data_IF_835042257934
#
_entry.id   IF_835042257934
#
_cell.length_a   1.000
_cell.length_b   1.000
_cell.length_c   1.000
_cell.angle_alpha   90.00
_cell.angle_beta   90.00
_cell.angle_gamma   90.00
#
_symmetry.space_group_name_H-M   'P 1'
#
loop_
_entity.id
_entity.type
_entity.pdbx_description
1 polymer ?
#
# COMPACT_ATOMS: atom_id res chain seq x y z
N UNK A 1 -0.06 -34.61 -6.92
CA UNK A 1 0.86 -34.46 -5.78
C UNK A 1 2.66 -34.74 -6.53
N UNK A 2 3.40 -33.82 -6.43
CA UNK A 2 4.60 -33.72 -7.04
C UNK A 2 5.42 -34.18 -5.59
N UNK A 3 6.46 -35.29 -6.91
CA UNK A 3 7.54 -35.86 -5.75
C UNK A 3 8.37 -34.38 -5.25
N UNK A 4 8.15 -34.87 -3.78
CA UNK A 4 8.63 -33.26 -3.11
C UNK A 4 10.08 -33.68 -3.09
N UNK A 5 10.61 -35.18 -3.24
CA UNK A 5 12.18 -35.40 -3.23
C UNK A 5 12.91 -34.84 -4.17
N UNK A 6 12.45 -34.94 -5.68
CA UNK A 6 13.04 -34.31 -6.34
C UNK A 6 13.33 -32.80 -6.86
N UNK A 7 12.77 -32.17 -5.54
CA UNK A 7 12.84 -30.73 -5.90
C UNK A 7 14.23 -29.87 -5.58
N UNK A 8 14.90 -29.70 -6.87
CA UNK A 8 16.19 -28.81 -6.49
C UNK A 8 16.32 -27.90 -5.83
N UNK A 9 15.26 -27.21 -5.78
CA UNK A 9 15.23 -26.17 -4.65
C UNK A 9 15.35 -26.08 -3.32
N UNK A 10 14.64 -27.40 -3.19
CA UNK A 10 14.46 -27.95 -1.61
C UNK A 10 15.75 -28.62 -1.09
N UNK A 11 16.34 -29.35 -1.86
CA UNK A 11 17.64 -30.39 -1.77
C UNK A 11 18.37 -29.07 -1.66
N UNK A 12 18.15 -28.12 -2.24
CA UNK A 12 19.70 -26.85 -2.63
C UNK A 12 19.53 -26.11 -0.83
N UNK A 13 18.57 -25.98 -0.52
CA UNK A 13 18.77 -25.08 0.98
C UNK A 13 18.30 -25.35 2.07
N UNK A 14 17.90 -26.67 2.15
CA UNK A 14 17.09 -27.62 3.00
C UNK A 14 18.35 -27.55 4.76
N UNK A 15 18.68 -27.90 4.14
CA UNK A 15 20.20 -27.90 4.87
C UNK A 15 21.26 -26.80 4.85
N UNK A 16 21.00 -25.90 3.92
CA UNK A 16 22.05 -24.80 4.40
C UNK A 16 21.42 -24.01 5.39
N UNK A 17 22.09 -23.43 6.68
CA UNK A 17 21.67 -22.54 7.48
C UNK A 17 21.68 -21.45 6.96
N UNK A 18 22.79 -20.53 6.98
CA UNK A 18 22.57 -19.57 6.31
C UNK A 18 23.29 -19.50 5.09
N UNK A 19 22.13 -18.98 4.22
CA UNK A 19 22.19 -18.53 2.68
C UNK A 19 22.40 -16.88 2.76
N UNK A 20 23.60 -16.58 2.03
CA UNK A 20 23.37 -15.33 1.52
C UNK A 20 22.77 -14.59 0.37
N UNK A 21 22.56 -15.67 -0.36
CA UNK A 21 21.80 -14.98 -1.55
C UNK A 21 20.08 -14.72 -0.57
N UNK A 22 19.66 -15.85 0.15
CA UNK A 22 18.52 -15.56 0.65
C UNK A 22 18.06 -14.12 1.48
N UNK A 23 19.46 -14.34 2.53
CA UNK A 23 19.74 -12.90 3.20
C UNK A 23 19.61 -11.53 2.54
N UNK A 24 20.45 -11.24 1.36
CA UNK A 24 20.38 -10.56 0.47
C UNK A 24 18.96 -9.79 -0.11
N UNK A 25 18.50 -11.07 -0.68
CA UNK A 25 17.21 -10.60 -1.25
C UNK A 25 16.05 -10.29 0.24
N UNK A 26 15.98 -11.13 1.11
CA UNK A 26 15.11 -10.60 2.28
C UNK A 26 15.74 -9.53 2.77
N UNK A 27 16.66 -9.50 2.97
CA UNK A 27 17.16 -7.55 3.43
C UNK A 27 16.62 -6.69 2.29
N UNK A 28 16.93 -6.50 1.06
CA UNK A 28 16.01 -5.77 0.09
C UNK A 28 14.50 -5.85 -0.07
N UNK A 29 14.33 -6.91 0.40
CA UNK A 29 12.49 -6.94 0.91
C UNK A 29 12.37 -5.70 2.25
N UNK A 30 13.14 -6.35 2.83
CA UNK A 30 12.91 -5.83 4.40
C UNK A 30 12.72 -3.72 4.01
N UNK A 31 13.95 -3.51 3.60
CA UNK A 31 14.13 -2.11 3.55
C UNK A 31 12.90 -1.27 2.56
N UNK A 32 12.50 -2.33 1.28
CA UNK A 32 11.21 -1.53 1.00
C UNK A 32 10.17 -1.84 1.57
N UNK A 33 10.36 -2.65 2.62
CA UNK A 33 8.97 -2.79 4.09
C UNK A 33 8.82 -1.80 4.47
N UNK A 34 10.01 -0.82 4.98
CA UNK A 34 10.12 -0.62 5.57
C UNK A 34 9.49 1.37 5.37
N UNK A 35 10.15 1.18 4.01
CA UNK A 35 9.73 2.33 3.75
C UNK A 35 8.24 2.28 3.37
N UNK A 36 7.92 1.25 2.42
CA UNK A 36 6.40 0.82 2.23
C UNK A 36 5.63 1.42 3.18
N UNK A 37 5.96 0.82 4.50
CA UNK A 37 4.98 0.95 5.92
C UNK A 37 4.77 2.62 6.39
N UNK A 38 5.81 3.20 5.99
CA UNK A 38 6.06 4.49 6.54
C UNK A 38 5.28 5.55 5.92
N UNK A 39 5.16 4.96 4.64
CA UNK A 39 5.20 6.05 2.70
C UNK A 39 3.31 5.40 3.17
N UNK A 40 2.86 4.22 3.02
CA UNK A 40 1.56 4.04 3.05
C UNK A 40 0.54 4.90 4.96
N UNK A 41 1.49 4.54 5.59
CA UNK A 41 0.81 5.01 6.59
C UNK A 41 0.79 6.55 6.61
N UNK A 42 1.57 7.26 6.29
CA UNK A 42 1.35 9.14 5.50
C UNK A 42 0.52 8.75 4.71
N UNK A 43 0.18 8.61 3.55
CA UNK A 43 -1.41 8.92 2.88
C UNK A 43 -2.34 8.72 4.11
N UNK A 44 -2.55 7.54 5.15
CA UNK A 44 -3.69 7.37 5.85
C UNK A 44 -3.69 8.83 6.56
N UNK A 45 -2.69 8.96 7.08
CA UNK A 45 -2.61 10.24 8.53
C UNK A 45 -2.88 11.37 7.09
N UNK A 46 -2.35 11.44 6.50
CA UNK A 46 -2.97 12.69 5.31
C UNK A 46 -4.60 12.96 5.22
N UNK A 47 -5.26 11.75 4.85
CA UNK A 47 -6.43 11.47 4.66
C UNK A 47 -7.41 11.46 5.45
N UNK A 48 -6.60 11.16 6.83
CA UNK A 48 -7.57 11.55 8.43
C UNK A 48 -7.86 12.68 8.67
N UNK A 49 -5.90 13.18 8.39
CA UNK A 49 -5.85 14.43 9.24
C UNK A 49 -6.21 16.17 8.32
N UNK A 50 -6.46 15.61 7.01
CA UNK A 50 -6.97 16.89 6.54
C UNK A 50 -8.21 17.16 5.90
N UNK A 51 -8.73 18.73 6.58
CA UNK A 51 -10.45 18.34 5.65
C UNK A 51 -10.88 18.15 4.41
N UNK A 52 -9.99 18.64 3.61
CA UNK A 52 -10.16 18.94 2.04
C UNK A 52 -10.02 17.46 1.58
N UNK A 53 -9.35 16.76 2.12
CA UNK A 53 -9.19 15.15 1.43
C UNK A 53 -10.36 14.23 1.87
N UNK A 54 -11.68 14.73 2.11
CA UNK A 54 -12.88 13.98 2.45
C UNK A 54 -13.35 13.74 1.61
N UNK A 55 -13.23 13.88 0.58
CA UNK A 55 -13.95 13.17 -1.03
C UNK A 55 -13.62 11.50 -0.94
N UNK A 56 -14.65 10.67 -1.88
CA UNK A 56 -14.79 9.69 -2.08
C UNK A 56 -12.80 8.75 -2.58
N UNK A 57 -12.55 9.44 -3.65
CA UNK A 57 -11.27 8.57 -3.99
C UNK A 57 -10.45 8.87 -3.07
N UNK A 58 -9.78 9.66 -2.23
CA UNK A 58 -8.94 10.20 -0.87
C UNK A 58 -8.74 8.87 0.13
N UNK A 59 -10.29 7.86 0.24
CA UNK A 59 -10.79 7.56 1.54
C UNK A 59 -10.08 6.26 0.71
N UNK A 60 -10.74 6.30 -0.92
CA UNK A 60 -9.85 4.56 -1.28
C UNK A 60 -9.09 4.83 -1.50
N UNK A 61 -8.18 5.73 -1.91
CA UNK A 61 -6.52 5.51 -1.94
C UNK A 61 -5.74 5.21 -0.37
N UNK A 62 -6.60 5.89 0.73
CA UNK A 62 -6.26 5.51 2.21
C UNK A 62 -6.54 4.02 2.36
N UNK A 63 -7.90 3.37 1.92
CA UNK A 63 -7.89 2.23 2.42
C UNK A 63 -6.77 1.16 1.55
N UNK A 64 -6.40 1.43 -0.32
CA UNK A 64 -5.55 1.32 -0.53
C UNK A 64 -4.49 0.94 -0.01
N UNK A 65 -3.53 2.24 0.73
CA UNK A 65 -2.49 2.01 1.42
C UNK A 65 -2.60 1.12 2.87
N UNK A 66 -3.69 0.88 3.46
CA UNK A 66 -3.93 0.05 4.59
C UNK A 66 -3.94 -1.31 3.71
N UNK A 67 -4.62 -1.96 2.57
CA UNK A 67 -4.15 -3.32 2.09
C UNK A 67 -2.32 -3.69 2.25
N UNK A 68 -1.97 -2.30 1.77
CA UNK A 68 -0.25 -2.36 1.39
C UNK A 68 0.60 -2.16 2.58
N UNK A 69 -0.35 -2.33 3.96
CA UNK A 69 0.43 -2.18 4.68
C UNK A 69 0.20 -3.31 5.64
N UNK A 70 -1.07 -4.01 5.04
CA UNK A 70 -1.56 -5.36 5.66
C UNK A 70 -0.14 -6.41 4.78
N UNK A 71 -0.18 -6.31 3.39
CA UNK A 71 0.68 -7.47 2.91
C UNK A 71 1.99 -6.78 2.94
N UNK A 72 2.52 -6.10 3.05
CA UNK A 72 4.26 -5.81 3.69
C UNK A 72 4.33 -6.01 5.09
N UNK A 73 3.50 -6.22 5.89
CA UNK A 73 3.77 -7.27 7.16
C UNK A 73 4.37 -8.96 6.88
N UNK A 74 3.71 -9.32 5.67
CA UNK A 74 3.95 -10.31 5.28
C UNK A 74 5.81 -10.51 4.65
N UNK A 75 6.66 -9.80 4.71
CA UNK A 75 7.56 -9.58 3.88
C UNK A 75 8.90 -9.85 5.54
N UNK A 76 8.38 -9.07 6.95
CA UNK A 76 8.53 -9.82 7.67
C UNK A 76 8.77 -11.00 8.17
N UNK A 77 8.04 -11.50 7.76
CA UNK A 77 8.41 -13.45 8.04
C UNK A 77 9.56 -13.68 7.12
N UNK A 78 9.45 -13.61 5.77
CA UNK A 78 11.03 -13.98 5.17
C UNK A 78 12.22 -13.30 5.55
N UNK A 79 12.25 -12.44 6.18
CA UNK A 79 13.45 -11.84 6.88
C UNK A 79 13.69 -12.89 7.69
N UNK A 80 12.88 -12.91 8.67
CA UNK A 80 12.97 -13.68 9.90
C UNK A 80 13.48 -15.33 9.82
N UNK A 81 12.66 -15.97 8.44
CA UNK A 81 13.27 -17.10 8.10
C UNK A 81 14.64 -17.44 7.44
N UNK A 82 15.16 -15.43 6.74
CA UNK A 82 16.27 -16.40 6.36
C UNK A 82 17.57 -15.55 7.15
N UNK A 83 17.00 -14.77 8.73
CA UNK A 83 18.42 -14.77 9.65
C UNK A 83 18.32 -15.75 10.39
N UNK A 84 17.20 -16.63 10.54
CA UNK A 84 17.07 -17.87 11.25
C UNK A 84 17.83 -19.02 11.21
N UNK A 85 18.11 -18.95 9.45
CA UNK A 85 18.72 -19.93 9.03
C UNK A 85 17.55 -20.92 8.81
N UNK A 86 16.49 -20.93 8.99
CA UNK A 86 15.12 -22.14 9.13
C UNK A 86 14.27 -21.40 7.18
N UNK A 87 15.37 -21.94 6.90
CA UNK A 87 14.93 -21.43 5.38
C UNK A 87 13.67 -21.88 4.98
N UNK A 88 13.09 -23.04 5.47
CA UNK A 88 11.42 -23.38 5.17
C UNK A 88 10.91 -23.66 6.71
N UNK A 89 9.69 -22.86 6.41
CA UNK A 89 8.61 -23.07 7.18
C UNK A 89 7.72 -24.37 7.00
N UNK A 90 6.99 -24.99 8.05
CA UNK A 90 6.02 -25.70 7.91
C UNK A 90 4.43 -25.36 7.13
N UNK A 91 4.03 -25.52 5.98
CA UNK A 91 3.13 -25.28 5.21
C UNK A 91 1.88 -23.83 6.19
N UNK A 92 1.66 -25.64 6.77
CA UNK A 92 0.43 -24.74 7.67
C UNK A 92 0.58 -23.75 9.16
N UNK A 93 2.12 -23.54 9.18
CA UNK A 93 2.27 -22.71 10.10
C UNK A 93 2.54 -21.33 9.23
N UNK A 94 3.04 -21.51 8.04
CA UNK A 94 3.63 -20.56 7.25
C UNK A 94 2.24 -19.82 7.23
N UNK A 95 0.97 -20.53 6.62
CA UNK A 95 -0.36 -19.99 6.38
C UNK A 95 -0.72 -19.27 7.44
N UNK A 96 -0.90 -19.66 9.05
CA UNK A 96 -1.58 -19.35 10.09
C UNK A 96 -0.68 -17.43 9.90
N UNK A 97 0.72 -18.17 9.66
CA UNK A 97 1.45 -16.60 9.84
C UNK A 97 1.02 -15.40 8.52
N UNK A 98 1.04 -15.90 7.57
CA UNK A 98 1.08 -14.87 6.54
C UNK A 98 -0.93 -14.59 5.91
N UNK A 99 -1.55 -15.46 6.80
CA UNK A 99 -2.97 -15.12 6.93
C UNK A 99 -3.31 -13.39 6.39
N UNK A 100 -2.97 -12.46 7.50
CA UNK A 100 -3.68 -11.52 7.25
C UNK A 100 -2.98 -10.38 5.78
N UNK A 101 -0.88 -10.94 5.56
CA UNK A 101 -0.83 -10.34 4.48
C UNK A 101 -1.24 -11.05 3.48
N UNK A 102 -1.65 -12.05 3.36
CA UNK A 102 -2.55 -12.28 1.64
C UNK A 102 -3.81 -11.71 1.71
N UNK A 103 -4.61 -11.79 2.66
CA UNK A 103 -6.14 -10.55 3.07
C UNK A 103 -5.36 -9.78 2.10
N UNK A 104 -4.46 -8.93 2.65
CA UNK A 104 -4.36 -7.28 2.45
C UNK A 104 -3.54 -7.24 0.72
N UNK A 105 -2.64 -8.79 0.31
CA UNK A 105 -2.36 -8.88 -1.06
C UNK A 105 -3.66 -8.68 -1.84
N UNK A 106 -4.30 -9.95 -1.59
CA UNK A 106 -5.38 -9.68 -2.89
C UNK A 106 -6.11 -8.77 -2.49
N UNK A 107 -6.64 -8.02 -1.52
CA UNK A 107 -7.40 -6.54 -1.07
C UNK A 107 -7.11 -5.16 -2.47
N UNK A 108 -5.44 -5.39 -3.09
CA UNK A 108 -4.97 -4.21 -3.63
C UNK A 108 -5.24 -4.36 -5.43
N UNK A 109 -5.62 -5.62 -6.15
CA UNK A 109 -6.42 -5.48 -7.28
C UNK A 109 -7.80 -4.88 -7.43
N UNK A 110 -8.52 -5.39 -6.79
CA UNK A 110 -10.21 -4.87 -6.94
C UNK A 110 -10.66 -3.51 -6.58
N UNK A 111 -9.08 -2.63 -5.24
CA UNK A 111 -9.35 -1.46 -4.60
C UNK A 111 -8.98 -0.81 -5.40
N UNK A 112 -7.48 -1.24 -6.19
CA UNK A 112 -6.83 -0.18 -7.42
C UNK A 112 -8.15 0.21 -8.62
N UNK A 113 -8.99 -1.13 -9.14
CA UNK A 113 -9.89 -0.99 -10.10
C UNK A 113 -10.67 -0.48 -9.93
N UNK A 114 -11.40 -0.12 -8.52
CA UNK A 114 -12.29 0.82 -7.97
C UNK A 114 -11.92 1.96 -7.76
N UNK A 115 -10.82 2.41 -7.34
CA UNK A 115 -9.96 3.87 -8.00
C UNK A 115 -9.93 4.61 -9.13
N UNK A 116 -9.63 3.51 -9.87
CA UNK A 116 -9.72 3.91 -10.85
C UNK A 116 -10.77 3.94 -11.91
N UNK A 117 -11.76 3.46 -11.73
CA UNK A 117 -13.45 4.07 -12.00
C UNK A 117 -13.94 4.99 -11.50
N UNK A 118 -13.31 4.96 -10.28
CA UNK A 118 -13.97 6.83 -9.50
C UNK A 118 -13.49 7.75 -9.73
N UNK A 119 -12.02 7.69 -9.98
CA UNK A 119 -11.39 8.80 -10.97
C UNK A 119 -12.23 8.74 -12.36
N UNK A 120 -12.43 7.89 -13.02
CA UNK A 120 -12.85 7.94 -14.81
C UNK A 120 -14.02 8.91 -14.22
N UNK A 121 -14.86 8.42 -13.70
CA UNK A 121 -16.14 8.96 -12.99
C UNK A 121 -16.17 10.31 -12.79
N UNK A 122 -15.63 11.09 -11.70
CA UNK A 122 -15.22 11.92 -11.42
C UNK A 122 -15.32 13.13 -12.76
N UNK A 123 -14.11 12.51 -13.82
CA UNK A 123 -13.66 13.43 -15.07
C UNK A 123 -14.91 13.04 -15.33
N UNK A 124 -15.39 12.29 -15.78
CA UNK A 124 -16.77 12.55 -17.05
C UNK A 124 -17.84 12.98 -16.43
N UNK A 125 -17.95 12.80 -15.51
CA UNK A 125 -19.74 13.08 -15.23
C UNK A 125 -19.45 14.69 -13.47
N UNK A 126 -18.28 14.89 -13.73
CA UNK A 126 -18.32 16.25 -12.29
C UNK A 126 -19.08 15.31 -11.11
N UNK A 127 -18.36 16.08 -9.75
CA UNK A 127 -18.59 15.54 -8.67
C UNK A 127 -19.85 14.69 -8.31
N UNK A 128 -19.23 13.72 -8.30
CA UNK A 128 -20.45 12.07 -7.55
C UNK A 128 -20.54 12.05 -5.83
N UNK A 129 -19.39 13.23 -4.98
CA UNK A 129 -19.19 13.10 -4.07
C UNK A 129 -20.43 13.44 -2.95
N UNK A 130 -21.42 14.11 -3.83
CA UNK A 130 -22.58 14.96 -2.48
C UNK A 130 -23.19 14.09 -2.06
N UNK A 131 -23.62 12.67 -2.28
CA UNK A 131 -24.72 11.98 -2.42
C UNK A 131 -24.52 11.03 -1.57
N UNK A 132 -23.22 9.94 -2.04
CA UNK A 132 -22.53 9.01 -1.63
C UNK A 132 -22.39 9.04 0.12
N UNK A 133 -22.86 8.00 1.01
CA UNK A 133 -23.15 7.35 2.25
C UNK A 133 -21.17 6.85 2.25
N UNK A 134 -20.33 7.47 2.49
CA UNK A 134 -19.12 7.51 2.01
C UNK A 134 -18.85 5.76 3.21
N UNK A 135 -19.60 5.81 4.33
CA UNK A 135 -19.32 4.76 5.86
C UNK A 135 -19.75 3.32 4.33
N UNK A 136 -20.83 3.33 3.84
CA UNK A 136 -21.70 2.39 3.24
C UNK A 136 -20.35 2.04 2.16
N UNK A 137 -20.30 2.65 1.52
CA UNK A 137 -19.11 2.65 0.14
C UNK A 137 -18.57 2.24 0.64
N UNK A 138 -17.31 2.15 1.66
CA UNK A 138 -16.19 1.45 1.57
C UNK A 138 -16.31 0.49 2.54
N UNK A 139 -17.36 0.02 2.91
CA UNK A 139 -17.63 -0.90 3.83
C UNK A 139 -18.10 -1.93 2.42
N UNK A 140 -18.58 -1.58 1.87
CA UNK A 140 -19.17 -2.73 0.25
C UNK A 140 -17.98 -2.86 -0.24
N UNK A 141 -17.08 -1.92 -0.48
CA UNK A 141 -15.21 -2.07 -1.21
C UNK A 141 -15.02 -3.14 -0.32
N UNK A 142 -14.58 -3.07 0.99
CA UNK A 142 -14.05 -4.07 1.85
C UNK A 142 -14.23 -5.33 1.90
N UNK A 143 -15.77 -5.58 1.76
CA UNK A 143 -16.34 -6.83 1.39
C UNK A 143 -15.87 -7.38 0.29
N UNK A 144 -16.02 -6.43 -1.26
CA UNK A 144 -15.88 -7.04 -2.49
C UNK A 144 -14.40 -7.56 -2.42
N UNK A 145 -13.31 -6.70 -1.84
CA UNK A 145 -12.08 -6.90 -1.67
C UNK A 145 -11.77 -8.11 -1.17
N UNK A 146 -12.57 -8.53 0.36
CA UNK A 146 -12.37 -9.57 1.19
C UNK A 146 -12.67 -10.79 0.38
N UNK A 147 -13.58 -10.71 -0.10
CA UNK A 147 -14.28 -11.65 -0.97
C UNK A 147 -13.47 -12.47 -2.25
N UNK A 148 -12.77 -11.21 -3.06
CA UNK A 148 -11.86 -11.10 -4.29
C UNK A 148 -10.27 -11.62 -3.54
N UNK A 149 -10.01 -11.72 -2.20
CA UNK A 149 -8.96 -12.25 -1.35
C UNK A 149 -9.34 -13.54 -1.19
N UNK A 150 -10.21 -14.06 -0.86
CA UNK A 150 -10.62 -15.46 -0.54
C UNK A 150 -10.33 -16.62 -1.57
N UNK A 151 -11.35 -15.89 -2.86
CA UNK A 151 -10.94 -16.73 -4.13
C UNK A 151 -9.88 -16.56 -4.33
N UNK A 152 -8.73 -15.83 -4.40
CA UNK A 152 -7.33 -15.55 -5.32
C UNK A 152 -6.62 -16.69 -4.12
N UNK A 153 -6.60 -16.38 -2.41
CA UNK A 153 -6.02 -17.36 -2.12
C UNK A 153 -6.14 -18.76 -2.68
N UNK A 154 -7.37 -19.53 -2.65
CA UNK A 154 -7.74 -21.10 -3.51
C UNK A 154 -7.08 -21.39 -4.75
N UNK A 155 -6.75 -20.42 -5.39
CA UNK A 155 -6.21 -19.78 -7.05
C UNK A 155 -4.95 -20.14 -6.70
N UNK A 156 -3.97 -19.71 -5.55
CA UNK A 156 -2.64 -19.96 -5.22
C UNK A 156 -2.67 -21.33 -4.82
N UNK A 157 -3.15 -22.80 -5.44
CA UNK A 157 -2.53 -23.80 -5.81
C UNK A 157 -1.50 -23.52 -7.07
N UNK A 158 -0.32 -24.46 -6.42
CA UNK A 158 0.63 -24.35 -6.63
C UNK A 158 0.62 -25.13 -8.89
N UNK A 159 0.47 -24.54 -9.73
CA UNK A 159 0.48 -24.69 -10.88
C UNK A 159 1.24 -24.10 -11.61
N UNK A 160 2.59 -24.51 -12.25
CA UNK A 160 3.56 -23.51 -13.27
C UNK A 160 5.05 -24.01 -13.06
N UNK A 161 5.72 -24.50 -13.59
CA UNK A 161 7.01 -24.61 -13.48
C UNK A 161 7.87 -25.09 -12.70
N UNK A 162 8.96 -25.07 -12.86
CA UNK A 162 10.27 -25.82 -12.25
C UNK A 162 10.55 -24.33 -10.63
N UNK A 163 10.08 -25.57 -9.61
CA UNK A 163 10.20 -24.55 -8.17
C UNK A 163 11.39 -23.85 -8.66
N UNK A 164 12.24 -23.83 -8.70
CA UNK A 164 13.76 -22.82 -8.95
C UNK A 164 13.08 -21.42 -9.86
N UNK A 165 12.71 -21.73 -11.10
CA UNK A 165 12.76 -20.42 -11.97
C UNK A 165 11.36 -19.61 -11.35
N UNK A 166 10.48 -20.31 -11.02
CA UNK A 166 9.92 -19.47 -10.40
C UNK A 166 9.82 -18.83 -9.30
N UNK A 167 10.53 -19.18 -8.00
CA UNK A 167 11.23 -18.43 -7.05
C UNK A 167 12.11 -17.30 -7.16
N UNK A 168 12.84 -17.60 -8.19
CA UNK A 168 13.42 -16.52 -8.95
C UNK A 168 12.49 -15.08 -9.62
N UNK A 169 11.94 -15.14 -10.25
CA UNK A 169 10.94 -14.56 -11.30
C UNK A 169 10.20 -14.19 -10.45
N UNK A 170 10.05 -14.41 -8.91
CA UNK A 170 8.93 -14.17 -8.46
C UNK A 170 9.42 -12.73 -7.39
N UNK A 171 10.63 -13.33 -6.77
CA UNK A 171 11.77 -12.58 -5.93
C UNK A 171 12.28 -11.38 -6.88
N UNK A 172 12.75 -11.51 -8.15
CA UNK A 172 13.04 -10.51 -8.46
C UNK A 172 11.37 -9.67 -8.82
N UNK A 173 10.58 -10.12 -9.75
CA UNK A 173 9.32 -9.47 -9.79
C UNK A 173 8.57 -8.31 -8.81
N UNK A 174 9.01 -9.40 -7.44
CA UNK A 174 7.83 -8.93 -6.42
C UNK A 174 9.01 -7.76 -5.53
N UNK A 175 10.24 -7.56 -5.96
CA UNK A 175 10.66 -6.14 -5.87
C UNK A 175 10.21 -5.20 -5.87
N UNK A 176 10.26 -5.43 -7.47
CA UNK A 176 9.64 -4.05 -8.58
C UNK A 176 8.23 -3.61 -8.17
N UNK A 177 7.72 -4.73 -7.76
CA UNK A 177 6.50 -4.29 -7.45
C UNK A 177 6.20 -3.84 -6.36
N UNK A 178 6.65 -4.21 -5.03
CA UNK A 178 6.64 -3.57 -3.52
C UNK A 178 7.48 -2.29 -3.88
N UNK A 179 8.30 -1.87 -4.17
CA UNK A 179 8.98 -0.68 -4.83
C UNK A 179 7.44 0.43 -5.66
N UNK A 180 6.91 0.06 -5.99
CA UNK A 180 5.85 0.14 -6.71
C UNK A 180 4.63 0.49 -5.60
N UNK A 181 4.52 -0.23 -4.72
CA UNK A 181 3.34 -0.31 -3.66
C UNK A 181 3.92 0.96 -2.70
N UNK A 182 5.33 1.02 -2.22
CA UNK A 182 5.57 1.82 -1.30
C UNK A 182 5.64 2.94 -2.15
N UNK A 183 5.69 3.34 -3.48
CA UNK A 183 5.52 4.85 -4.21
C UNK A 183 4.43 5.65 -3.42
N UNK A 184 3.60 4.48 -2.71
CA UNK A 184 2.15 5.80 -2.95
C UNK A 184 2.38 7.25 -2.67
N UNK A 185 2.66 7.65 -1.26
CA UNK A 185 3.26 8.68 -1.21
C UNK A 185 3.69 9.71 -1.66
N UNK A 186 4.93 9.01 -2.29
CA UNK A 186 5.91 9.74 -3.26
C UNK A 186 5.43 10.40 -4.28
N UNK A 187 4.58 9.47 -5.19
CA UNK A 187 4.30 9.50 -6.49
C UNK A 187 2.96 10.53 -5.74
N UNK A 188 2.23 10.73 -5.30
CA UNK A 188 0.94 12.04 -4.85
C UNK A 188 1.81 12.98 -4.28
N UNK A 189 2.56 13.35 -3.86
CA UNK A 189 3.61 14.36 -3.63
C UNK A 189 4.28 15.16 -4.67
N UNK A 190 4.75 14.28 -5.32
CA UNK A 190 5.40 14.70 -6.74
C UNK A 190 3.92 15.47 -8.24
N UNK A 191 2.65 14.29 -7.81
CA UNK A 191 2.21 14.54 -8.78
C UNK A 191 0.92 15.13 -8.61
N UNK A 192 0.61 15.60 -7.23
CA UNK A 192 -0.78 16.81 -6.75
C UNK A 192 -0.32 17.67 -5.98
N UNK A 193 -0.30 19.00 -6.22
CA UNK A 193 -0.15 20.27 -5.72
C UNK A 193 -1.25 19.84 -4.35
N UNK A 194 -2.17 19.90 -3.88
CA UNK A 194 -2.96 19.68 -3.05
C UNK A 194 -2.43 18.36 -1.99
N UNK A 195 -2.17 17.42 -2.24
CA UNK A 195 -1.37 16.39 -1.58
C UNK A 195 0.17 16.92 -1.14
N UNK A 196 0.87 17.81 -2.28
CA UNK A 196 1.87 18.03 -1.76
C UNK A 196 2.18 19.15 -0.15
N UNK A 197 0.74 19.96 -0.19
CA UNK A 197 0.54 20.80 0.79
C UNK A 197 0.27 20.12 2.06
N UNK A 198 -0.47 19.45 1.73
CA UNK A 198 -1.44 18.25 2.88
C UNK A 198 -0.45 17.75 3.68
N UNK A 199 0.64 16.95 2.84
CA UNK A 199 1.39 16.53 3.35
C UNK A 199 3.18 16.95 3.92
N UNK A 200 2.78 18.69 3.58
CA UNK A 200 3.68 19.88 4.30
C UNK A 200 3.18 20.01 5.50
N UNK A 201 1.65 20.16 5.77
CA UNK A 201 1.05 21.10 6.57
C UNK A 201 0.66 19.53 7.62
N UNK A 202 1.40 18.82 7.50
CA UNK A 202 0.41 17.44 8.85
C UNK A 202 1.97 17.09 8.91
N UNK A 203 3.29 17.59 8.37
CA UNK A 203 4.41 16.79 8.42
C UNK A 203 5.38 17.94 8.70
N UNK A 204 5.31 19.08 9.12
CA UNK A 204 5.89 20.35 8.66
C UNK A 204 7.03 20.35 9.26
N UNK A 205 7.65 19.54 9.76
CA UNK A 205 9.21 18.94 10.70
C UNK A 205 9.91 18.61 9.62
N UNK A 206 9.02 17.73 8.49
CA UNK A 206 9.96 16.29 7.62
C UNK A 206 10.55 17.16 6.67
N UNK A 207 9.45 18.70 6.36
CA UNK A 207 9.54 19.47 5.02
C UNK A 207 10.00 21.09 5.70
N UNK A 208 10.46 20.84 6.58
CA UNK A 208 10.75 22.40 7.14
C UNK A 208 12.18 22.92 6.01
N UNK A 209 12.85 22.01 5.40
CA UNK A 209 13.95 22.48 4.64
C UNK A 209 13.25 23.05 3.30
N UNK A 210 12.47 22.50 2.79
CA UNK A 210 11.89 23.08 1.48
C UNK A 210 10.15 23.91 1.31
N UNK A 211 10.29 24.33 2.81
CA UNK A 211 8.65 25.10 2.51
C UNK A 211 9.78 26.43 2.29
N UNK A 212 9.22 26.77 0.62
CA UNK A 212 9.59 27.59 -0.28
C UNK A 212 8.93 28.98 0.28
N UNK A 213 9.00 29.79 0.26
CA UNK A 213 8.20 31.35 0.34
C UNK A 213 6.81 31.43 -0.38
N UNK A 214 6.89 30.66 -1.51
CA UNK A 214 5.44 30.51 -2.40
C UNK A 214 4.35 29.88 -1.41
N UNK A 215 4.57 28.84 -1.02
CA UNK A 215 3.45 28.13 0.45
C UNK A 215 3.06 28.85 1.46
N UNK A 216 4.12 30.12 1.78
CA UNK A 216 3.51 30.41 3.15
C UNK A 216 2.93 31.95 2.18
N UNK A 217 2.30 31.97 1.14
CA UNK A 217 1.86 33.29 0.37
C UNK A 217 1.02 32.77 0.30
N UNK A 218 0.88 31.36 -0.17
CA UNK A 218 -0.74 30.90 -0.68
C UNK A 218 -1.89 30.62 0.31
N UNK A 219 -1.24 30.12 1.59
CA UNK A 219 -1.71 29.82 3.49
C UNK A 219 -2.30 31.32 3.57
N UNK A 220 -1.39 32.41 3.21
CA UNK A 220 -1.72 33.86 3.75
C UNK A 220 -2.89 34.25 2.79
N UNK A 221 -3.01 33.98 1.46
CA UNK A 221 -4.16 34.24 0.66
C UNK A 221 -5.64 33.24 0.42
N UNK A 222 -5.50 32.12 1.36
CA UNK A 222 -6.74 31.27 1.47
C UNK A 222 -7.23 31.83 2.87
N UNK A 223 -6.58 32.33 3.63
CA UNK A 223 -7.05 33.09 5.20
C UNK A 223 -7.37 34.07 5.16
N UNK A 224 -7.12 35.14 4.04
CA UNK A 224 -7.69 35.99 3.34
C UNK A 224 -9.38 35.79 3.24
N UNK A 225 -9.39 34.60 2.05
CA UNK A 225 -10.86 34.58 1.98
C UNK A 225 -11.48 33.95 2.15
N UNK A 226 -11.33 33.06 3.83
CA UNK A 226 -11.76 32.50 4.62
C UNK A 226 -12.47 33.86 5.80
N UNK A 227 -11.66 34.84 5.89
CA UNK A 227 -11.99 35.95 6.71
C UNK A 227 -13.20 36.95 6.36
N UNK A 228 -13.29 36.91 4.56
CA UNK A 228 -13.85 38.03 3.60
C UNK A 228 -15.06 36.78 3.33
N UNK A 229 -15.42 36.10 3.41
CA UNK A 229 -16.31 34.72 3.10
C UNK A 229 -17.01 34.77 4.81
N UNK A 230 -16.55 34.47 5.94
CA UNK A 230 -17.28 34.80 7.00
C UNK A 230 -17.90 36.03 7.32
N UNK A 231 -17.11 37.50 6.90
CA UNK A 231 -17.40 38.76 6.86
C UNK A 231 -18.41 39.39 6.20
N UNK A 232 -18.62 38.90 4.95
CA UNK A 232 -19.97 38.92 4.31
C UNK A 232 -21.17 37.88 4.80
N UNK A 233 -20.79 36.66 5.71
CA UNK A 233 -22.20 36.31 5.98
C UNK A 233 -22.10 36.91 7.26
N UNK A 234 -21.68 37.86 8.23
CA UNK A 234 -22.14 38.67 9.26
C UNK A 234 -22.84 39.76 8.58
N UNK A 235 -22.83 40.17 7.36
CA UNK A 235 -23.74 41.65 6.95
C UNK A 235 -24.90 41.17 5.92
N UNK A 236 -25.33 40.00 6.24
CA UNK A 236 -26.97 39.65 5.94
C UNK A 236 -27.35 39.25 7.23
#
# INVERSE_FOLDING_TARGET
MTDITNNTLYLAFKNVNHSWSLIGCALSYGIVTIFGIIFNSSVIGVTYLTKSFRGTVNYLLALCSFFEMLHQFGHFLFVYTAFSGQNFIVYRLAIKIVMVPLFGFGGIPPIMLFIGIDRMIGIVFGEMDSKCKIRLYLATITIICSAFSLVYSNLIKPSIASPITAWFATVISGITLNIGAASNAPILYFTSTEYRQAFQTVFPFLFKRFSNKKTKELISEKDKEAQDDNQSRLTL
#
